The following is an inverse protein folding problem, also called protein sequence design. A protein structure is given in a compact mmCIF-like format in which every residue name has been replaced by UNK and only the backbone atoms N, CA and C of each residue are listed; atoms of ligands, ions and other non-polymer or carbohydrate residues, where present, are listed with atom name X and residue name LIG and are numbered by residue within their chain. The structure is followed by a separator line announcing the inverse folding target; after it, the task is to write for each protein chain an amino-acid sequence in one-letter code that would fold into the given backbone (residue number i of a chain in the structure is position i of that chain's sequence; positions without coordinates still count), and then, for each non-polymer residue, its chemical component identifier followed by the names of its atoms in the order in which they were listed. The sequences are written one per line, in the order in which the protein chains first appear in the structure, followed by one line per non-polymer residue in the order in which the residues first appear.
data_IF_180509423568
#
_entry.id   IF_180509423568
#
_cell.length_a   1.000
_cell.length_b   1.000
_cell.length_c   1.000
_cell.angle_alpha   90.00
_cell.angle_beta   90.00
_cell.angle_gamma   90.00
#
_symmetry.space_group_name_H-M   'P 1'
#
loop_
_entity.id
_entity.type
_entity.pdbx_description
1 polymer ?
#
# COMPACT_ATOMS: atom_id res chain seq x y z
N UNK A 1 -13.29 17.91 12.28
CA UNK A 1 -13.46 17.52 11.01
C UNK A 1 -12.67 16.55 10.46
N UNK A 2 -12.49 15.45 10.38
CA UNK A 2 -11.55 14.23 10.04
C UNK A 2 -11.08 14.11 8.80
N UNK A 3 -9.71 14.00 8.99
CA UNK A 3 -8.64 13.79 7.40
C UNK A 3 -8.60 12.70 7.17
N UNK A 4 -8.89 11.99 6.32
CA UNK A 4 -8.96 10.88 6.00
C UNK A 4 -7.99 10.56 4.63
N UNK A 5 -7.56 9.27 5.08
CA UNK A 5 -6.33 8.83 3.73
C UNK A 5 -6.44 7.61 4.14
N UNK A 6 -7.23 6.56 3.11
CA UNK A 6 -7.04 5.45 3.14
C UNK A 6 -5.82 4.50 2.19
N UNK A 7 -4.83 3.37 2.46
CA UNK A 7 -4.58 2.59 1.75
C UNK A 7 -5.14 1.60 1.98
N UNK A 8 -5.10 0.57 0.15
CA UNK A 8 -6.11 -0.60 0.20
C UNK A 8 -7.64 0.20 0.48
N UNK A 9 -7.79 0.86 -0.46
CA UNK A 9 -9.06 1.72 0.06
C UNK A 9 -10.31 0.95 -0.75
N UNK A 10 -10.02 -0.24 -1.71
CA UNK A 10 -11.28 -0.84 -2.25
C UNK A 10 -11.89 0.07 -3.18
N UNK A 11 -13.62 0.07 -2.49
CA UNK A 11 -14.69 0.57 -3.24
C UNK A 11 -15.07 2.10 -1.97
N UNK A 12 -13.98 1.90 -0.86
CA UNK A 12 -14.49 3.20 -0.10
C UNK A 12 -15.36 2.84 0.78
N UNK A 13 -14.74 1.58 1.59
CA UNK A 13 -15.93 1.07 3.26
C UNK A 13 -15.95 1.57 4.15
N UNK A 14 -14.48 2.58 4.28
CA UNK A 14 -14.40 3.11 5.32
C UNK A 14 -14.90 4.88 5.57
N UNK A 15 -15.08 5.03 4.70
CA UNK A 15 -15.44 6.32 3.68
C UNK A 15 -17.09 6.45 4.27
N UNK A 16 -17.51 5.19 3.48
CA UNK A 16 -18.94 4.96 3.59
C UNK A 16 -19.39 5.31 5.04
N UNK A 17 -18.61 4.28 5.98
CA UNK A 17 -18.80 4.02 7.43
C UNK A 17 -18.75 5.17 8.11
N UNK A 18 -18.06 6.38 7.79
CA UNK A 18 -17.99 7.38 8.23
C UNK A 18 -19.29 8.79 7.65
N UNK A 19 -19.62 8.55 6.93
CA UNK A 19 -20.95 9.24 6.17
C UNK A 19 -21.84 8.25 7.06
N UNK A 20 -22.15 7.29 6.86
CA UNK A 20 -23.41 6.61 8.19
C UNK A 20 -23.24 7.03 9.24
N UNK A 21 -22.27 7.51 10.02
CA UNK A 21 -21.89 7.55 11.02
C UNK A 21 -22.30 9.26 11.41
N UNK A 22 -22.80 9.82 10.22
CA UNK A 22 -22.78 11.73 10.58
C UNK A 22 -21.50 12.20 10.51
N UNK A 23 -20.29 11.63 10.68
CA UNK A 23 -18.99 11.80 10.73
C UNK A 23 -18.00 13.03 9.86
N UNK A 24 -18.33 14.13 9.56
CA UNK A 24 -17.56 15.41 9.05
C UNK A 24 -16.46 14.98 8.25
N UNK A 25 -16.20 14.25 7.42
CA UNK A 25 -14.84 14.13 7.09
C UNK A 25 -13.97 14.72 5.67
N UNK A 26 -12.96 14.52 5.20
CA UNK A 26 -12.54 14.95 4.30
C UNK A 26 -11.48 14.03 3.76
N UNK A 27 -11.37 13.47 2.27
CA UNK A 27 -10.68 12.64 1.67
C UNK A 27 -9.59 13.01 1.22
N UNK A 28 -8.47 13.19 2.08
CA UNK A 28 -7.01 13.60 1.48
C UNK A 28 -6.59 12.71 0.87
N UNK A 29 -6.14 11.32 0.58
CA UNK A 29 -5.97 10.50 -0.05
C UNK A 29 -6.61 9.19 -0.23
N UNK A 30 -6.45 8.31 -1.01
CA UNK A 30 -7.11 6.94 -1.63
C UNK A 30 -5.47 6.67 -2.27
N UNK A 31 -5.25 5.15 -1.91
CA UNK A 31 -4.92 4.29 -2.66
C UNK A 31 -5.12 2.90 -2.77
N UNK A 32 -5.45 2.13 -4.06
CA UNK A 32 -5.99 0.78 -4.12
C UNK A 32 -5.17 0.59 -5.33
N UNK A 33 -4.39 -0.58 -6.40
CA UNK A 33 -4.10 -0.97 -7.50
C UNK A 33 -5.35 -2.28 -8.04
N UNK A 34 -6.33 -2.17 -7.40
CA UNK A 34 -7.76 -3.27 -7.69
C UNK A 34 -7.17 -4.69 -8.05
N UNK A 35 -5.72 -5.05 -7.12
CA UNK A 35 -4.92 -6.62 -7.08
C UNK A 35 -4.43 -6.74 -8.62
N UNK A 36 -4.25 -5.53 -9.72
CA UNK A 36 -3.31 -5.69 -10.83
C UNK A 36 -2.04 -5.50 -10.49
N UNK A 37 -1.54 -6.56 -11.30
CA UNK A 37 0.18 -6.41 -11.29
C UNK A 37 1.21 -5.78 -12.10
N UNK A 38 2.57 -5.27 -11.76
CA UNK A 38 3.22 -4.58 -12.80
C UNK A 38 3.49 -5.43 -13.39
N UNK A 39 4.34 -6.16 -14.46
CA UNK A 39 4.96 -6.86 -15.24
C UNK A 39 6.28 -6.40 -14.98
N UNK A 40 6.81 -4.88 -14.65
CA UNK A 40 8.05 -4.59 -14.92
C UNK A 40 8.23 -4.88 -13.27
N UNK A 41 9.63 -4.61 -13.39
CA UNK A 41 10.66 -5.11 -11.49
C UNK A 41 10.14 -3.93 -10.95
N UNK A 42 9.84 -3.89 -9.67
CA UNK A 42 10.48 -2.56 -8.96
C UNK A 42 11.17 -1.95 -8.90
N UNK A 43 12.88 -2.62 -8.96
CA UNK A 43 13.87 -1.87 -8.96
C UNK A 43 13.81 -0.83 -10.06
N UNK A 44 13.67 -1.58 -11.36
CA UNK A 44 13.61 -0.48 -12.87
C UNK A 44 12.25 0.63 -12.51
N UNK A 45 11.20 0.39 -12.09
CA UNK A 45 10.24 1.40 -11.78
C UNK A 45 10.76 2.63 -10.93
N UNK A 46 11.49 1.95 -9.57
CA UNK A 46 11.78 2.98 -8.18
C UNK A 46 13.49 4.32 -9.36
N UNK A 47 14.04 3.30 -10.16
CA UNK A 47 15.00 4.12 -10.87
C UNK A 47 14.43 5.21 -12.05
N UNK A 48 13.19 4.90 -12.43
CA UNK A 48 12.80 6.01 -13.14
C UNK A 48 11.69 6.61 -13.19
N UNK A 49 11.37 6.58 -11.12
CA UNK A 49 10.70 8.27 -10.52
C UNK A 49 11.33 8.61 -9.93
N UNK A 50 13.06 7.95 -9.83
CA UNK A 50 13.97 8.96 -9.44
C UNK A 50 14.30 10.43 -9.27
N UNK A 51 13.54 11.14 -8.49
CA UNK A 51 14.21 12.62 -8.88
C UNK A 51 12.71 13.71 -9.46
N UNK A 52 11.70 12.51 -10.18
CA UNK A 52 10.29 13.06 -9.80
C UNK A 52 9.83 13.73 -8.97
N UNK A 53 8.84 14.72 -8.61
CA UNK A 53 8.32 15.37 -7.54
C UNK A 53 6.69 14.19 -7.48
N UNK A 54 6.25 14.29 -6.63
CA UNK A 54 4.86 13.24 -6.22
C UNK A 54 4.03 12.98 -6.92
N UNK A 55 3.37 14.48 -7.82
CA UNK A 55 2.81 14.67 -8.64
C UNK A 55 3.13 13.75 -10.20
N UNK A 56 4.35 14.24 -10.42
CA UNK A 56 5.16 13.42 -11.73
C UNK A 56 5.27 12.07 -11.28
N UNK A 57 5.90 11.45 -10.21
CA UNK A 57 5.22 10.28 -9.35
C UNK A 57 4.03 9.63 -10.04
N UNK A 58 3.26 10.55 -9.65
CA UNK A 58 1.58 9.58 -9.67
C UNK A 58 1.13 9.92 -10.79
N UNK A 59 1.47 10.16 -11.93
CA UNK A 59 1.44 10.38 -13.08
C UNK A 59 2.02 9.31 -14.04
N UNK A 60 3.13 9.08 -13.73
CA UNK A 60 4.43 8.28 -14.00
C UNK A 60 3.85 6.76 -13.98
N UNK A 61 3.10 6.59 -12.61
CA UNK A 61 2.50 4.98 -12.03
C UNK A 61 1.60 4.79 -12.50
N UNK A 62 0.40 5.62 -12.78
CA UNK A 62 -0.67 5.93 -13.69
C UNK A 62 -0.69 5.31 -14.60
N UNK A 63 0.24 6.19 -15.30
CA UNK A 63 0.34 5.87 -17.08
C UNK A 63 1.00 4.21 -17.33
N UNK A 64 1.71 3.87 -16.17
CA UNK A 64 2.84 2.52 -16.07
C UNK A 64 1.62 1.35 -16.11
N UNK A 65 1.27 1.43 -15.06
CA UNK A 65 -0.49 0.84 -14.83
C UNK A 65 -1.04 0.48 -15.80
N UNK A 66 -1.45 1.65 -16.18
CA UNK A 66 -3.08 1.47 -17.78
C UNK A 66 -2.53 0.99 -18.75
N UNK A 67 -1.13 1.35 -18.92
CA UNK A 67 -0.24 0.17 -20.24
C UNK A 67 0.25 -1.04 -19.79
N UNK A 68 0.25 -0.98 -18.86
CA UNK A 68 0.68 -2.74 -18.36
C UNK A 68 -0.02 -3.94 -17.75
N UNK A 69 -1.41 -3.35 -17.20
CA UNK A 69 -2.06 -3.77 -16.55
C UNK A 69 -3.98 -3.09 -16.65
N UNK A 70 -4.06 -2.18 -17.86
CA UNK A 70 -5.28 -2.05 -18.61
C UNK A 70 -5.93 -0.78 -16.59
N UNK A 71 -7.25 -0.99 -17.08
CA UNK A 71 -8.13 -0.25 -15.96
C UNK A 71 -8.06 -0.32 -15.16
N UNK A 72 -8.32 0.48 -14.04
CA UNK A 72 -8.72 -0.01 -12.48
C UNK A 72 -10.06 0.33 -12.23
N UNK A 73 -10.47 -0.82 -11.84
CA UNK A 73 -11.99 -1.34 -11.67
C UNK A 73 -12.12 -0.61 -10.52
N UNK A 74 -11.34 -0.50 -9.30
CA UNK A 74 -11.52 -0.58 -7.86
C UNK A 74 -11.33 1.12 -8.28
N UNK A 75 -10.59 1.73 -8.56
CA UNK A 75 -10.86 3.56 -8.65
C UNK A 75 -11.62 4.10 -9.46
N UNK A 76 -12.65 3.21 -10.48
CA UNK A 76 -13.41 3.49 -11.45
C UNK A 76 -14.93 3.92 -10.13
N UNK A 77 -14.80 2.82 -9.38
CA UNK A 77 -15.99 2.74 -8.38
C UNK A 77 -15.93 3.34 -7.62
N UNK A 78 -14.43 3.41 -6.62
CA UNK A 78 -14.45 4.80 -5.79
C UNK A 78 -14.84 6.05 -6.47
N UNK A 79 -14.57 6.22 -7.25
CA UNK A 79 -14.86 7.90 -8.08
C UNK A 79 -15.91 8.03 -8.50
N UNK A 80 -16.46 7.03 -8.55
CA UNK A 80 -18.44 6.97 -8.87
C UNK A 80 -18.56 7.66 -7.53
N UNK A 81 -18.26 6.85 -6.07
CA UNK A 81 -18.53 6.76 -4.92
C UNK A 81 -18.44 8.07 -4.15
N UNK A 82 -17.03 8.54 -4.24
CA UNK A 82 -16.65 9.64 -3.63
C UNK A 82 -15.60 10.66 -4.82
N UNK A 83 -15.88 12.18 -4.08
CA UNK A 83 -14.91 13.20 -4.93
C UNK A 83 -13.77 13.43 -4.52
N UNK A 84 -12.70 12.62 -5.39
CA UNK A 84 -11.61 12.76 -5.04
C UNK A 84 -10.99 13.35 -6.19
N UNK A 85 -10.17 14.26 -6.06
CA UNK A 85 -9.04 15.04 -7.49
C UNK A 85 -8.09 13.42 -7.98
N UNK A 86 -7.94 14.01 -8.82
CA UNK A 86 -7.33 12.33 -9.71
C UNK A 86 -5.69 12.70 -9.17
N UNK A 87 -4.95 13.59 -8.61
CA UNK A 87 -3.34 13.93 -8.49
C UNK A 87 -3.30 13.00 -7.05
N UNK A 88 -4.81 12.86 -6.28
CA UNK A 88 -4.92 12.30 -4.86
C UNK A 88 -5.40 10.75 -4.57
N UNK A 89 -5.56 9.91 -5.93
CA UNK A 89 -5.75 9.22 -6.06
C UNK A 89 -4.35 8.04 -6.44
N UNK A 90 -3.43 7.18 -5.59
CA UNK A 90 -2.11 6.58 -6.23
C UNK A 90 -2.67 4.95 -6.41
N UNK A 91 -2.13 4.43 -7.16
CA UNK A 91 -2.16 3.44 -7.78
C UNK A 91 -1.96 2.23 -7.00
N UNK A 92 -0.25 2.45 -6.18
CA UNK A 92 0.54 1.52 -5.69
C UNK A 92 1.26 2.18 -4.39
N UNK A 93 0.78 1.62 -3.14
CA UNK A 93 1.14 2.41 -1.70
C UNK A 93 2.57 1.87 -2.00
N UNK A 94 3.35 1.48 -2.78
CA UNK A 94 4.88 0.93 -3.12
C UNK A 94 5.64 1.89 -3.34
N UNK A 95 5.11 3.38 -4.47
CA UNK A 95 5.35 4.35 -4.93
C UNK A 95 5.00 5.63 -3.74
N UNK A 96 4.07 5.48 -3.27
CA UNK A 96 3.94 6.62 -2.04
C UNK A 96 4.68 6.91 -0.83
N UNK A 97 5.05 8.02 -1.62
CA UNK A 97 5.62 8.69 -0.33
C UNK A 97 7.76 8.54 0.31
N UNK A 98 8.31 8.28 -1.08
CA UNK A 98 9.41 8.00 -0.83
C UNK A 98 10.25 8.93 -0.19
N UNK A 99 9.49 10.24 -1.07
CA UNK A 99 10.32 11.67 -0.93
C UNK A 99 9.99 12.19 0.30
N UNK A 100 8.94 12.09 0.73
CA UNK A 100 8.64 12.93 2.13
C UNK A 100 9.38 12.45 3.48
N UNK A 101 9.29 10.62 3.22
CA UNK A 101 10.30 10.20 4.47
C UNK A 101 11.62 10.21 4.61
N UNK A 102 11.97 10.38 3.34
CA UNK A 102 13.67 10.90 3.11
C UNK A 102 13.70 11.97 3.40
N UNK A 103 12.86 13.14 3.13
CA UNK A 103 13.32 14.78 3.30
C UNK A 103 12.98 14.63 5.00
N UNK A 104 12.18 13.76 5.49
CA UNK A 104 12.09 13.90 6.91
C UNK A 104 12.52 13.43 7.92
N UNK A 105 13.37 12.54 7.32
CA UNK A 105 14.83 11.74 8.27
C UNK A 105 16.11 12.65 8.15
N UNK A 106 15.99 13.12 6.62
CA UNK A 106 17.40 13.99 6.80
C UNK A 106 17.46 15.15 7.18
N UNK A 107 16.17 15.90 7.31
CA UNK A 107 16.25 16.48 8.33
C UNK A 107 15.91 16.53 9.84
N UNK A 108 16.18 14.94 10.01
CA UNK A 108 16.49 14.73 11.35
C UNK A 108 17.67 14.23 11.41
N UNK A 109 19.16 13.95 10.77
CA UNK A 109 20.08 13.31 10.04
C UNK A 109 21.08 14.50 10.57
N UNK A 110 20.96 15.40 9.46
CA UNK A 110 21.38 16.69 9.02
C UNK A 110 20.89 18.34 9.87
N UNK A 111 19.87 18.26 10.81
CA UNK A 111 19.36 19.42 11.68
C UNK A 111 19.87 19.23 13.01
N UNK A 112 19.86 20.43 13.10
CA UNK A 112 20.54 20.30 15.00
C UNK A 112 19.29 20.32 15.69
N UNK A 113 17.89 20.09 15.19
CA UNK A 113 16.68 19.42 15.74
C UNK A 113 16.57 18.20 16.35
N UNK A 114 15.92 17.85 17.53
CA UNK A 114 16.13 15.96 17.77
C UNK A 114 14.20 16.11 17.03
N UNK A 115 15.02 14.48 17.06
CA UNK A 115 13.68 13.52 16.41
C UNK A 115 11.94 14.25 16.60
N UNK A 116 11.37 14.52 18.44
CA UNK A 116 10.79 14.98 18.36
C UNK A 116 10.41 16.31 18.01
N UNK A 117 11.16 17.40 18.25
CA UNK A 117 11.16 18.36 17.57
C UNK A 117 10.42 18.38 16.24
N UNK A 118 11.37 17.82 15.13
CA UNK A 118 10.75 17.36 13.93
C UNK A 118 9.78 16.60 13.37
N UNK A 119 9.25 15.44 13.94
CA UNK A 119 8.18 14.62 14.16
C UNK A 119 6.58 16.34 14.24
N UNK A 120 7.15 17.01 15.69
CA UNK A 120 5.82 17.40 16.25
C UNK A 120 6.03 18.81 14.82
N UNK A 121 6.99 19.14 13.89
CA UNK A 121 7.01 20.84 13.20
C UNK A 121 6.12 19.77 11.79
N UNK A 122 6.73 18.47 11.58
CA UNK A 122 5.41 17.47 10.60
C UNK A 122 4.51 17.10 10.72
N UNK A 123 4.16 17.39 12.18
CA UNK A 123 2.39 16.70 12.27
C UNK A 123 2.78 15.04 12.48
N UNK A 124 3.91 14.08 12.94
CA UNK A 124 4.11 13.23 12.76
C UNK A 124 4.12 12.70 14.04
N UNK A 125 3.82 11.34 14.30
CA UNK A 125 4.08 10.43 15.91
C UNK A 125 5.43 10.52 15.91
N UNK A 126 5.97 10.71 16.71
CA UNK A 126 7.71 10.57 17.19
C UNK A 126 8.00 8.93 16.93
N UNK A 127 7.21 7.81 17.04
CA UNK A 127 7.80 6.57 17.10
C UNK A 127 7.36 6.36 15.43
N UNK A 128 6.79 7.05 14.73
CA UNK A 128 6.43 7.46 13.40
C UNK A 128 7.88 7.47 12.31
N UNK A 129 8.66 8.64 13.02
CA UNK A 129 9.77 9.22 12.18
C UNK A 129 10.84 8.58 13.26
N UNK A 130 11.16 8.24 14.24
CA UNK A 130 12.13 7.63 14.58
C UNK A 130 12.13 6.17 14.03
N UNK A 131 11.03 5.20 13.59
CA UNK A 131 10.96 4.07 12.92
C UNK A 131 12.05 4.50 11.74
N UNK A 132 11.19 5.11 10.71
CA UNK A 132 11.73 5.94 9.39
C UNK A 132 13.12 6.19 9.65
N UNK A 133 14.04 6.87 10.49
CA UNK A 133 15.21 7.48 10.47
C UNK A 133 16.16 6.06 11.39
N UNK A 134 15.39 5.27 11.28
CA UNK A 134 16.46 3.78 11.99
C UNK A 134 16.23 2.85 10.63
N UNK A 135 15.37 2.97 9.98
CA UNK A 135 14.95 2.23 8.67
C UNK A 135 15.95 2.40 7.58
N UNK A 136 15.89 4.05 7.29
CA UNK A 136 16.99 4.64 6.81
C UNK A 136 18.62 4.59 6.92
N UNK A 137 18.64 4.60 8.20
CA UNK A 137 20.26 4.43 8.59
C UNK A 137 21.06 2.72 8.43
N UNK A 138 19.67 1.57 8.31
CA UNK A 138 19.59 0.10 8.15
C UNK A 138 20.13 0.10 6.79
N UNK A 139 19.20 0.79 6.20
CA UNK A 139 19.30 0.48 4.60
C UNK A 139 20.55 1.66 3.85
N UNK A 140 21.44 1.80 4.20
CA UNK A 140 22.52 2.72 3.73
C UNK A 140 22.10 3.81 2.79
N UNK A 141 20.58 4.33 3.11
CA UNK A 141 19.95 5.81 2.64
C UNK A 141 19.49 5.36 1.00
N UNK A 142 19.12 3.78 1.04
CA UNK A 142 18.58 3.54 -0.09
C UNK A 142 17.34 3.10 -0.35
N UNK A 143 16.39 3.11 0.75
CA UNK A 143 14.82 2.47 0.39
C UNK A 143 14.32 2.56 1.89
N UNK A 144 13.36 3.20 2.06
CA UNK A 144 12.29 2.67 3.30
C UNK A 144 11.84 1.49 2.43
N UNK A 145 11.94 0.30 3.48
CA UNK A 145 11.04 -0.77 2.93
C UNK A 145 9.72 -0.63 3.14
N UNK A 146 8.92 -0.20 2.80
CA UNK A 146 7.78 -0.04 2.92
C UNK A 146 6.78 -1.24 3.80
N UNK A 147 5.88 -1.24 4.66
CA UNK A 147 5.39 -2.50 5.37
C UNK A 147 4.85 -3.67 4.95
N UNK A 148 4.89 -3.49 3.37
CA UNK A 148 4.95 -4.88 2.49
C UNK A 148 6.17 -5.19 2.08
N UNK A 149 7.19 -4.42 1.92
CA UNK A 149 8.16 -6.08 1.67
C UNK A 149 8.58 -6.25 2.64
N UNK A 150 8.16 -7.79 2.58
CA UNK A 150 8.73 -9.09 3.28
C UNK A 150 10.47 -9.52 2.96
N UNK A 151 11.24 -8.97 3.91
CA UNK A 151 12.27 -9.95 4.07
C UNK A 151 12.58 -10.67 3.36
N UNK A 152 13.92 -10.65 2.14
CA UNK A 152 13.75 -12.28 1.43
C UNK A 152 13.93 -13.48 2.16
N UNK A 153 14.36 -13.41 3.09
CA UNK A 153 14.16 -14.60 4.17
C UNK A 153 12.96 -14.82 4.67
N UNK A 154 11.74 -14.41 4.46
CA UNK A 154 10.48 -13.95 4.87
C UNK A 154 9.58 -14.14 3.34
N UNK A 155 10.08 -14.12 2.61
CA UNK A 155 9.17 -14.26 1.02
C UNK A 155 8.77 -16.14 0.90
N UNK A 156 9.62 -16.69 0.86
CA UNK A 156 9.36 -18.30 0.76
C UNK A 156 8.59 -18.87 2.32
N UNK A 157 8.95 -18.27 3.62
CA UNK A 157 7.30 -18.54 4.21
C UNK A 157 6.14 -18.34 4.17
N UNK A 158 6.15 -17.18 3.14
CA UNK A 158 4.69 -16.78 2.99
C UNK A 158 4.16 -17.55 1.69
N UNK A 159 5.28 -17.87 0.65
CA UNK A 159 4.40 -18.71 -0.14
C UNK A 159 4.46 -19.81 0.41
N UNK A 160 5.07 -20.84 1.22
CA UNK A 160 4.86 -21.95 1.85
C UNK A 160 4.06 -22.34 2.65
N UNK A 161 3.43 -20.87 3.14
CA UNK A 161 1.84 -20.80 4.12
C UNK A 161 0.66 -21.02 2.97
N UNK A 162 0.90 -19.86 1.98
CA UNK A 162 -0.44 -19.97 1.15
C UNK A 162 -0.44 -21.13 0.12
N UNK A 163 0.91 -21.70 0.16
CA UNK A 163 0.33 -22.78 -0.78
C UNK A 163 -0.12 -24.52 0.24
N UNK A 164 0.15 -24.32 1.88
CA UNK A 164 -0.52 -25.09 2.69
C UNK A 164 -1.98 -24.64 3.16
N UNK A 165 -2.18 -23.72 2.87
CA UNK A 165 -3.45 -23.18 2.96
C UNK A 165 -4.76 -24.06 1.64
N UNK A 166 -3.75 -23.56 0.67
CA UNK A 166 -4.64 -24.11 -0.49
C UNK A 166 -4.49 -25.83 -0.77
N UNK A 167 -3.85 -26.45 -0.34
CA UNK A 167 -3.61 -27.98 -0.60
C UNK A 167 -4.47 -28.34 0.61
N UNK A 168 -5.17 -27.20 2.13
CA UNK A 168 -5.49 -27.83 3.12
C UNK A 168 -7.10 -27.84 2.77
N UNK A 169 -7.41 -26.71 1.26
CA UNK A 169 -8.92 -26.62 1.27
C UNK A 169 -9.00 -27.43 0.11
N UNK A 170 -8.16 -27.89 -0.80
CA UNK A 170 -8.40 -28.86 -1.80
C UNK A 170 -8.43 -30.31 -0.79
N UNK A 171 -8.04 -30.53 0.01
CA UNK A 171 -8.15 -31.89 1.02
C UNK A 171 -9.19 -31.85 1.50
N UNK A 172 -9.82 -30.39 2.11
CA UNK A 172 -11.24 -30.41 2.45
C UNK A 172 -12.13 -30.70 1.47
N UNK A 173 -12.10 -29.84 0.28
CA UNK A 173 -13.05 -30.40 -0.86
C UNK A 173 -13.11 -31.97 -1.03
N UNK A 174 -11.82 -32.13 -1.19
CA UNK A 174 -11.73 -33.90 -1.52
C UNK A 174 -12.68 -35.05 -0.60
N UNK A 175 -11.99 -34.74 0.99
CA UNK A 175 -12.97 -35.40 1.66
C UNK A 175 -14.29 -35.16 2.07
N UNK A 176 -15.32 -34.10 1.48
CA UNK A 176 -16.16 -33.42 1.74
C UNK A 176 -17.07 -34.39 0.53
N UNK A 177 -16.14 -34.13 -0.81
CA UNK A 177 -16.88 -35.22 -2.06
C UNK A 177 -16.54 -36.92 -1.56
N UNK A 178 -15.20 -37.40 -1.12
CA UNK A 178 -15.54 -38.65 -0.79
C UNK A 178 -16.37 -39.14 0.31
N UNK A 179 -17.03 -38.02 1.19
CA UNK A 179 -17.98 -38.38 2.46
C UNK A 179 -19.44 -38.68 1.50
N UNK A 180 -19.60 -37.71 0.35
CA UNK A 180 -21.07 -37.68 -0.54
C UNK A 180 -20.87 -39.31 -1.15
N UNK A 181 -20.01 -39.28 -1.68
CA UNK A 181 -20.01 -40.47 -2.58
C UNK A 181 -20.25 -41.96 -1.70
N UNK A 182 -19.07 -41.64 -0.45
CA UNK A 182 -19.16 -42.90 0.03
C UNK A 182 -20.99 -43.38 0.84
N UNK A 183 -21.93 -42.37 1.36
CA UNK A 183 -23.03 -42.22 2.02
C UNK A 183 -24.26 -42.42 0.99
N UNK A 184 -23.70 -42.86 -0.90
CA UNK A 184 -24.75 -43.33 -1.79
C UNK A 184 -24.57 -44.34 -1.91
N UNK A 185 -23.62 -45.37 -1.46
CA UNK A 185 -23.07 -46.62 -1.76
C UNK A 185 -24.65 -47.31 -0.52
N UNK A 186 -25.78 -47.52 -1.57
CA UNK A 186 -26.57 -48.89 -1.09
C UNK A 186 -26.67 -50.00 -1.98
#
# INVERSE_FOLDING_TARGET
MIRLGTVFSGIGAIEHALDRLDLPHDIVFACDNGERKLKSKIEKVESAIEGMNDSEKNDYITQLYEKECGMNYVEQTYRANYIIKNDLFYQDVRFLDQEYKIQAVELCLEGDKSIAQVAKELGLAYNTLHRWVKEYKESNGTSFVGSGNIKPQNQEIIELRRRNQELEEELAILKKALGIFTRNQK
#
